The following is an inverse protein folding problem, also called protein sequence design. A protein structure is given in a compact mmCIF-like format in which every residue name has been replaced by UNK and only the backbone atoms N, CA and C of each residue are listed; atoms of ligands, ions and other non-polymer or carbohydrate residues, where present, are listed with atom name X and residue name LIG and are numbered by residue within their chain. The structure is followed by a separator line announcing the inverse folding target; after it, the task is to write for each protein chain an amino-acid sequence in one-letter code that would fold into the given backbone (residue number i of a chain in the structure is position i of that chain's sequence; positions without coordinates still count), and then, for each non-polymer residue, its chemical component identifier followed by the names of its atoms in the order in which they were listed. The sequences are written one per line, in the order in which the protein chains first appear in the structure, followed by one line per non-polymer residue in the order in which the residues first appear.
data_IF_820141188771
#
_entry.id   IF_820141188771
#
_cell.length_a   1.000
_cell.length_b   1.000
_cell.length_c   1.000
_cell.angle_alpha   90.00
_cell.angle_beta   90.00
_cell.angle_gamma   90.00
#
_symmetry.space_group_name_H-M   'P 1'
#
loop_
_entity.id
_entity.type
_entity.pdbx_description
1 polymer ?
#
# COMPACT_ATOMS: atom_id res chain seq x y z
N UNK A 1 -16.55 -14.35 -19.97
CA UNK A 1 -15.13 -14.72 -19.24
C UNK A 1 -14.72 -13.72 -19.04
N UNK A 2 -14.54 -13.09 -17.98
CA UNK A 2 -14.06 -11.67 -17.32
C UNK A 2 -12.58 -12.17 -16.66
N UNK A 3 -11.65 -11.62 -17.76
CA UNK A 3 -10.03 -11.59 -17.66
C UNK A 3 -9.79 -11.29 -16.45
N UNK A 4 -9.71 -12.38 -15.06
CA UNK A 4 -9.95 -11.91 -13.66
C UNK A 4 -8.70 -11.26 -13.24
N UNK A 5 -8.86 -9.73 -13.13
CA UNK A 5 -7.50 -8.87 -12.13
C UNK A 5 -7.11 -9.51 -10.89
N UNK A 6 -6.00 -10.19 -11.53
CA UNK A 6 -4.91 -10.48 -10.21
C UNK A 6 -4.28 -8.92 -9.63
N UNK A 7 -5.02 -8.43 -8.27
CA UNK A 7 -4.57 -7.43 -7.69
C UNK A 7 -3.11 -7.65 -7.06
N UNK A 8 -2.35 -6.55 -6.83
CA UNK A 8 -1.13 -6.61 -6.41
C UNK A 8 -1.14 -6.66 -4.90
N UNK A 9 -2.51 -6.56 -4.35
CA UNK A 9 -3.32 -7.02 -2.99
C UNK A 9 -2.95 -8.03 -2.15
N UNK A 10 -2.45 -8.15 -1.58
CA UNK A 10 -1.78 -9.32 -0.48
C UNK A 10 -0.65 -9.39 0.68
N UNK A 11 -0.55 -10.28 1.00
CA UNK A 11 0.93 -9.86 1.90
C UNK A 11 2.02 -10.76 1.42
N UNK A 12 3.28 -9.93 1.38
CA UNK A 12 4.97 -10.34 0.77
C UNK A 12 5.01 -11.14 1.94
N UNK A 13 5.48 -12.21 2.25
CA UNK A 13 6.54 -13.05 3.51
C UNK A 13 7.73 -13.33 3.42
N UNK A 14 8.25 -12.31 4.28
CA UNK A 14 9.81 -12.07 3.80
C UNK A 14 10.57 -13.71 4.68
N UNK A 15 10.99 -13.90 4.38
CA UNK A 15 11.73 -15.21 4.83
C UNK A 15 12.60 -14.76 6.08
N UNK A 16 12.79 -13.34 6.56
CA UNK A 16 12.49 -13.02 8.17
C UNK A 16 11.54 -13.29 8.72
N UNK A 17 10.31 -13.84 8.07
CA UNK A 17 9.09 -13.53 8.66
C UNK A 17 8.17 -12.45 8.98
N UNK A 18 8.79 -11.14 8.40
CA UNK A 18 8.24 -10.24 8.32
C UNK A 18 7.21 -9.91 7.19
N UNK A 19 6.08 -10.06 7.29
CA UNK A 19 5.03 -9.43 6.37
C UNK A 19 5.11 -7.79 5.45
N UNK A 20 5.11 -7.60 4.66
CA UNK A 20 4.90 -6.39 3.79
C UNK A 20 3.81 -6.68 2.80
N UNK A 21 3.28 -5.19 2.76
CA UNK A 21 2.24 -5.56 1.52
C UNK A 21 2.05 -5.26 0.15
N UNK A 22 1.45 -5.80 -0.54
CA UNK A 22 1.84 -5.68 -2.21
C UNK A 22 2.78 -7.04 -2.33
N UNK A 23 2.15 -7.76 -2.93
CA UNK A 23 2.56 -8.69 -3.57
C UNK A 23 3.63 -8.72 -5.00
N UNK A 24 3.58 -8.09 -5.74
CA UNK A 24 3.88 -7.54 -6.81
C UNK A 24 4.98 -6.54 -6.11
N UNK A 25 5.21 -6.02 -5.25
CA UNK A 25 5.66 -4.86 -4.47
C UNK A 25 5.22 -3.27 -3.94
N UNK A 26 5.68 -3.13 -3.77
CA UNK A 26 4.52 -1.78 -3.35
C UNK A 26 5.82 -0.23 -3.65
N UNK A 27 5.21 1.23 -4.12
CA UNK A 27 5.66 2.09 -4.03
C UNK A 27 5.07 3.58 -3.79
N UNK A 28 5.64 4.49 -3.37
CA UNK A 28 5.62 5.50 -2.98
C UNK A 28 5.92 6.87 -3.38
N UNK A 29 5.40 7.94 -3.53
CA UNK A 29 5.39 8.97 -3.69
C UNK A 29 6.46 10.17 -2.70
N UNK A 30 7.63 10.36 -3.64
CA UNK A 30 8.78 11.59 -2.86
C UNK A 30 8.53 12.65 -3.35
N UNK A 31 7.10 13.80 -3.13
CA UNK A 31 6.43 14.82 -3.77
C UNK A 31 7.09 15.89 -2.55
N UNK A 32 8.02 16.59 -3.70
CA UNK A 32 8.39 17.84 -2.54
C UNK A 32 7.76 19.23 -4.09
N UNK A 33 7.72 20.33 -3.50
CA UNK A 33 7.33 21.26 -3.86
C UNK A 33 8.60 22.56 -2.87
N UNK A 34 8.64 24.07 -3.73
CA UNK A 34 9.39 24.71 -2.80
C UNK A 34 8.42 26.12 -3.22
N UNK A 35 8.44 26.57 -2.06
CA UNK A 35 7.59 27.85 -1.27
C UNK A 35 8.33 28.78 0.18
N UNK A 36 8.41 30.07 -1.05
CA UNK A 36 9.51 31.00 -0.13
C UNK A 36 11.15 30.36 0.23
N UNK A 37 11.93 30.31 -1.05
CA UNK A 37 12.68 29.37 -0.80
C UNK A 37 13.21 28.27 -0.23
N UNK A 38 11.61 27.06 0.68
CA UNK A 38 11.81 25.99 1.60
C UNK A 38 11.37 24.82 0.85
N UNK A 39 12.28 23.86 0.53
CA UNK A 39 12.04 22.53 -0.12
C UNK A 39 10.88 21.77 1.14
N UNK A 40 9.24 21.86 0.51
CA UNK A 40 8.77 21.13 1.94
C UNK A 40 8.03 19.96 0.93
N UNK A 41 7.97 19.01 1.61
CA UNK A 41 7.53 17.55 1.48
C UNK A 41 5.81 17.02 1.63
N UNK A 42 5.17 16.83 1.15
CA UNK A 42 4.08 15.73 1.24
C UNK A 42 4.35 14.23 2.29
N UNK A 43 3.72 14.55 2.79
CA UNK A 43 3.81 13.58 4.50
C UNK A 43 2.57 13.15 4.85
N UNK A 44 2.41 11.71 4.69
CA UNK A 44 0.84 11.54 5.15
C UNK A 44 1.28 10.57 6.80
N UNK A 45 0.32 10.91 8.06
CA UNK A 45 0.57 10.37 9.47
C UNK A 45 -0.37 9.28 9.35
N UNK A 46 0.17 7.67 9.06
CA UNK A 46 -0.62 6.66 8.88
C UNK A 46 -1.12 6.36 10.50
N UNK A 47 -2.33 6.05 9.93
CA UNK A 47 -3.42 5.39 10.68
C UNK A 47 -2.88 4.45 11.93
N UNK A 48 -3.48 4.28 13.42
CA UNK A 48 -3.32 3.56 14.21
C UNK A 48 -3.00 1.93 14.25
N UNK A 49 -4.02 1.72 13.11
CA UNK A 49 -4.54 0.21 12.79
C UNK A 49 -4.05 -0.07 11.84
N UNK A 50 -3.01 0.83 10.95
CA UNK A 50 -2.40 0.20 9.68
C UNK A 50 -0.99 -0.60 10.28
N UNK A 51 -0.48 -0.89 9.23
CA UNK A 51 1.14 -1.76 10.04
C UNK A 51 2.07 -0.28 10.18
N UNK A 52 2.83 -0.75 11.03
CA UNK A 52 3.30 0.42 11.66
C UNK A 52 2.49 1.76 12.34
N UNK A 53 1.65 1.96 12.58
CA UNK A 53 0.29 2.54 12.51
C UNK A 53 1.38 4.12 14.27
N UNK A 54 0.61 5.21 13.73
CA UNK A 54 1.20 6.14 14.41
C UNK A 54 2.77 6.31 13.92
N UNK A 55 3.42 6.12 12.61
CA UNK A 55 4.69 6.73 12.07
C UNK A 55 4.22 7.79 11.06
N UNK A 56 5.21 8.58 10.20
CA UNK A 56 4.85 9.33 9.46
C UNK A 56 5.85 8.46 7.97
N UNK A 57 5.16 8.20 6.72
CA UNK A 57 5.53 8.29 5.90
C UNK A 57 5.92 9.64 4.44
N UNK A 58 5.40 8.64 3.12
CA UNK A 58 4.91 8.84 2.16
C UNK A 58 3.79 8.04 1.61
N UNK A 59 3.08 9.14 0.85
CA UNK A 59 1.83 7.92 0.27
C UNK A 59 2.10 7.46 -0.79
N UNK A 60 1.31 5.85 -0.53
CA UNK A 60 1.90 5.30 -1.19
C UNK A 60 1.29 3.25 -1.03
N UNK A 61 1.60 2.49 -1.71
CA UNK A 61 0.39 1.41 -1.60
C UNK A 61 1.25 0.39 -2.59
N UNK A 62 0.44 -0.69 -3.38
CA UNK A 62 0.91 -2.39 -3.58
C UNK A 62 0.53 -1.53 -5.05
N UNK A 63 1.31 -2.55 -5.73
CA UNK A 63 1.67 -2.14 -7.25
C UNK A 63 1.04 -3.23 -8.33
N UNK A 64 -0.07 -2.92 -8.82
CA UNK A 64 -0.93 -3.61 -9.23
C UNK A 64 -0.22 -4.50 -10.85
N UNK A 65 -1.03 -5.12 -11.24
CA UNK A 65 -0.55 -5.96 -12.25
C UNK A 65 -0.81 -5.73 -13.22
N UNK A 66 0.39 -5.42 -14.45
CA UNK A 66 0.89 -4.41 -15.64
C UNK A 66 1.10 -3.32 -14.97
N UNK A 67 1.32 -2.69 -13.72
CA UNK A 67 1.16 -1.55 -13.26
C UNK A 67 2.92 -1.08 -13.08
N UNK A 68 3.37 -0.02 -13.64
CA UNK A 68 4.75 0.25 -13.38
C UNK A 68 4.95 0.95 -11.90
N UNK A 69 5.62 0.65 -11.33
CA UNK A 69 6.38 1.23 -9.86
C UNK A 69 5.45 2.72 -9.68
N UNK A 70 5.69 3.61 -10.77
CA UNK A 70 5.59 5.05 -11.04
C UNK A 70 4.28 5.33 -11.17
N UNK A 71 3.29 4.06 -12.00
CA UNK A 71 2.21 4.28 -12.18
C UNK A 71 1.47 4.31 -10.65
N UNK A 72 1.92 3.22 -9.86
CA UNK A 72 1.21 2.59 -8.67
C UNK A 72 1.43 3.69 -7.58
N UNK A 73 2.76 4.77 -7.65
CA UNK A 73 2.96 5.71 -6.54
C UNK A 73 1.82 6.80 -6.77
N UNK A 74 1.60 7.17 -8.12
CA UNK A 74 1.02 8.23 -8.75
C UNK A 74 -0.48 8.14 -8.46
N UNK A 75 -1.02 6.97 -9.05
CA UNK A 75 -2.31 5.90 -8.38
C UNK A 75 -2.59 6.42 -6.80
N UNK A 76 -1.84 5.68 -6.29
CA UNK A 76 -1.78 5.86 -4.65
C UNK A 76 -1.72 7.11 -3.90
N UNK A 77 -1.33 8.04 -4.61
CA UNK A 77 -1.12 9.12 -4.24
C UNK A 77 -2.18 9.81 -4.12
N UNK A 78 -2.79 9.70 -5.63
CA UNK A 78 -4.13 10.33 -5.84
C UNK A 78 -5.12 10.10 -5.14
N UNK A 79 -5.35 8.39 -4.77
CA UNK A 79 -6.34 7.89 -3.83
C UNK A 79 -6.43 8.52 -2.37
N UNK A 80 -5.26 8.27 -2.02
CA UNK A 80 -4.30 8.54 -0.53
C UNK A 80 -4.71 10.35 -0.19
N UNK A 81 -4.71 11.01 -1.38
CA UNK A 81 -4.46 12.59 -0.94
C UNK A 81 -5.21 12.96 -1.54
N UNK A 82 -6.12 13.27 -2.86
CA UNK A 82 -6.72 13.90 -3.98
C UNK A 82 -6.17 14.99 -5.03
N UNK A 83 -4.24 14.63 -4.93
CA UNK A 83 -3.50 14.81 -5.46
C UNK A 83 -3.75 14.12 -7.12
N UNK A 84 -3.88 15.06 -7.79
CA UNK A 84 -3.67 14.67 -9.08
C UNK A 84 -2.74 14.42 -10.01
N UNK A 85 -2.06 13.72 -10.54
CA UNK A 85 -1.26 13.23 -11.12
C UNK A 85 -0.70 14.18 -12.22
N UNK A 86 -1.82 14.80 -12.46
CA UNK A 86 -1.46 16.06 -14.01
C UNK A 86 -0.57 16.82 -13.05
N UNK A 87 -0.44 17.44 -12.00
CA UNK A 87 0.29 18.61 -11.24
C UNK A 87 1.46 17.81 -11.01
N UNK A 88 1.81 16.51 -10.90
CA UNK A 88 3.49 15.83 -10.60
C UNK A 88 4.00 15.53 -11.86
N UNK A 89 5.11 16.47 -11.71
CA UNK A 89 6.47 15.85 -12.75
C UNK A 89 7.35 15.01 -12.07
N UNK A 90 7.23 13.79 -12.45
CA UNK A 90 7.94 12.73 -12.57
C UNK A 90 9.76 13.22 -12.72
N UNK A 91 10.68 12.61 -11.82
CA UNK A 91 11.70 13.24 -12.11
C UNK A 91 12.85 11.91 -12.40
N UNK A 92 12.44 10.85 -11.05
CA UNK A 92 13.36 9.75 -11.12
C UNK A 92 12.93 8.71 -10.13
N UNK A 93 13.25 7.40 -10.17
CA UNK A 93 12.91 6.58 -9.40
C UNK A 93 13.84 6.01 -8.57
N UNK A 94 13.94 5.24 -7.34
CA UNK A 94 15.10 4.16 -6.36
C UNK A 94 14.20 3.20 -6.04
N UNK A 95 14.83 2.22 -6.35
CA UNK A 95 14.17 0.81 -5.55
C UNK A 95 14.96 1.38 -3.91
N UNK A 96 14.20 0.93 -2.53
CA UNK A 96 14.53 1.96 -1.58
C UNK A 96 14.56 1.27 -0.13
N UNK A 97 13.99 0.16 -0.12
CA UNK A 97 13.54 -1.53 0.12
C UNK A 97 13.75 -2.47 -0.84
N UNK A 98 14.34 -3.64 -0.17
CA UNK A 98 14.42 -4.86 -0.58
C UNK A 98 14.01 -6.04 0.40
N UNK A 99 13.29 -7.34 0.07
CA UNK A 99 13.62 -8.55 1.26
C UNK A 99 13.35 -9.31 0.40
N UNK A 100 13.90 -10.67 0.38
CA UNK A 100 13.66 -11.78 0.16
C UNK A 100 12.21 -12.31 0.76
N UNK A 101 11.92 -13.21 0.16
CA UNK A 101 10.75 -13.61 0.41
C UNK A 101 10.83 -15.14 0.23
N UNK A 102 9.77 -15.93 1.33
CA UNK A 102 9.45 -17.17 1.44
C UNK A 102 8.30 -17.28 0.36
N UNK A 103 7.15 -16.40 0.26
CA UNK A 103 6.46 -16.57 -0.32
C UNK A 103 5.22 -15.40 -0.13
N UNK A 104 4.48 -15.23 -1.49
CA UNK A 104 3.24 -13.99 -1.39
C UNK A 104 2.17 -14.63 -1.05
N UNK A 105 0.99 -14.13 -0.27
CA UNK A 105 -0.28 -14.15 -0.17
C UNK A 105 -1.19 -13.82 -1.24
N UNK A 106 -1.21 -14.61 -2.51
CA UNK A 106 -2.16 -13.59 -3.42
C UNK A 106 -4.00 -13.73 -3.26
N UNK A 107 -4.69 -12.75 -3.36
CA UNK A 107 -6.19 -13.54 -3.07
C UNK A 107 -6.74 -13.99 -4.70
N UNK A 108 -6.73 -15.19 -4.40
CA UNK A 108 -7.27 -16.03 -5.54
C UNK A 108 -9.27 -15.88 -5.24
N UNK A 109 -9.96 -15.45 -6.10
CA UNK A 109 -11.26 -15.35 -6.12
C UNK A 109 -12.04 -16.55 -5.82
N UNK A 110 -13.02 -16.45 -5.49
CA UNK A 110 -13.80 -18.04 -5.09
C UNK A 110 -14.19 -18.26 -6.23
N UNK A 111 -14.46 -19.53 -6.41
CA UNK A 111 -14.94 -20.26 -7.84
C UNK A 111 -16.77 -20.54 -7.40
N UNK A 112 -18.18 -20.49 -8.19
CA UNK A 112 -19.00 -20.52 -7.78
C UNK A 112 -19.32 -22.31 -6.88
N UNK A 113 -19.04 -23.28 -7.03
CA UNK A 113 -18.74 -24.31 -6.14
C UNK A 113 -17.77 -24.18 -5.13
N UNK A 114 -17.06 -23.01 -4.48
CA UNK A 114 -16.86 -22.66 -3.60
C UNK A 114 -17.18 -21.57 -2.73
N UNK A 115 -18.70 -20.74 -3.18
CA UNK A 115 -19.45 -19.72 -2.55
C UNK A 115 -19.99 -20.31 -1.26
N UNK A 116 -20.81 -21.69 -0.76
CA UNK A 116 -21.15 -21.74 -0.26
C UNK A 116 -20.02 -22.36 1.16
N UNK A 117 -19.15 -22.08 1.17
CA UNK A 117 -17.46 -22.09 1.92
C UNK A 117 -18.02 -21.39 2.97
N UNK A 118 -18.05 -20.03 1.93
CA UNK A 118 -18.37 -18.47 2.06
C UNK A 118 -19.30 -18.45 3.28
N UNK A 119 -20.59 -18.71 3.62
CA UNK A 119 -21.78 -18.76 4.23
C UNK A 119 -21.88 -18.06 5.47
N UNK A 120 -20.86 -18.81 6.88
CA UNK A 120 -20.36 -18.29 8.36
C UNK A 120 -20.01 -16.79 7.58
N UNK A 121 -19.48 -16.29 6.86
CA UNK A 121 -19.69 -14.56 6.36
C UNK A 121 -20.43 -13.71 5.69
N UNK A 122 -21.07 -15.13 4.85
CA UNK A 122 -22.08 -13.77 3.94
C UNK A 122 -23.41 -13.80 4.68
N UNK A 123 -23.51 -14.55 5.30
CA UNK A 123 -24.86 -14.59 6.34
C UNK A 123 -25.02 -13.43 7.66
N UNK A 124 -23.22 -13.35 8.60
CA UNK A 124 -23.58 -12.46 9.16
C UNK A 124 -23.16 -11.08 8.83
N UNK A 125 -22.50 -10.84 7.05
CA UNK A 125 -23.23 -9.87 6.39
C UNK A 125 -24.49 -9.56 6.43
N UNK A 126 -25.43 -10.22 5.59
CA UNK A 126 -26.78 -10.23 6.02
C UNK A 126 -27.93 -10.15 6.83
N UNK A 127 -26.94 -10.35 8.09
CA UNK A 127 -27.79 -9.96 9.21
C UNK A 127 -26.43 -8.59 10.13
N UNK A 128 -26.28 -7.32 9.32
CA UNK A 128 -26.06 -6.62 9.54
C UNK A 128 -24.64 -6.51 9.54
N UNK A 129 -23.71 -7.28 9.45
CA UNK A 129 -22.25 -7.00 9.82
C UNK A 129 -21.97 -6.78 8.78
N UNK A 130 -20.58 -5.53 8.76
CA UNK A 130 -19.68 -4.91 8.11
C UNK A 130 -18.77 -6.47 8.01
N UNK A 131 -18.49 -6.21 6.74
CA UNK A 131 -17.89 -7.42 5.94
C UNK A 131 -16.03 -7.65 6.80
N UNK A 132 -15.74 -6.85 6.73
CA UNK A 132 -14.47 -6.97 8.04
C UNK A 132 -14.43 -7.90 8.87
N UNK A 133 -15.57 -7.10 9.64
CA UNK A 133 -16.17 -7.90 10.92
C UNK A 133 -16.20 -9.01 11.25
N UNK A 134 -17.50 -9.60 10.28
CA UNK A 134 -17.68 -10.64 9.54
C UNK A 134 -16.76 -11.65 9.61
N UNK A 135 -15.75 -11.29 8.67
CA UNK A 135 -14.36 -12.06 8.42
C UNK A 135 -13.85 -12.44 9.37
N UNK A 136 -13.32 -11.39 10.46
CA UNK A 136 -12.78 -11.60 11.31
C UNK A 136 -13.33 -12.51 12.49
N UNK A 137 -14.58 -12.20 12.74
CA UNK A 137 -15.55 -12.84 13.49
C UNK A 137 -15.79 -13.97 12.97
N UNK A 138 -15.79 -14.78 12.18
CA UNK A 138 -16.53 -16.27 11.05
C UNK A 138 -15.29 -16.54 10.05
N UNK A 139 -13.92 -16.71 11.05
CA UNK A 139 -12.61 -17.20 10.27
C UNK A 139 -13.25 -18.02 9.23
N UNK A 140 -13.42 -17.77 7.90
CA UNK A 140 -13.43 -19.69 7.23
C UNK A 140 -11.94 -19.85 6.26
N UNK A 141 -11.64 -21.75 6.84
CA UNK A 141 -11.17 -21.79 5.96
C UNK A 141 -11.23 -22.68 4.67
N UNK A 142 -10.65 -22.78 3.78
CA UNK A 142 -11.09 -23.88 3.03
C UNK A 142 -10.56 -25.24 3.21
N UNK A 143 -11.34 -26.87 3.26
CA UNK A 143 -11.51 -27.76 4.26
C UNK A 143 -10.13 -28.54 3.15
N UNK A 144 -9.75 -28.57 2.47
CA UNK A 144 -9.01 -29.57 1.42
C UNK A 144 -7.60 -28.60 1.52
N UNK A 145 -7.43 -27.28 1.12
CA UNK A 145 -6.36 -26.44 1.25
C UNK A 145 -5.94 -26.10 2.40
N UNK A 146 -6.67 -25.50 3.14
CA UNK A 146 -6.18 -24.85 4.56
C UNK A 146 -5.96 -23.34 3.94
N UNK A 147 -6.69 -22.88 2.51
CA UNK A 147 -6.20 -21.37 2.41
C UNK A 147 -7.58 -20.49 3.31
N UNK A 148 -7.05 -19.80 3.96
CA UNK A 148 -8.11 -18.21 4.58
C UNK A 148 -8.64 -17.97 3.89
N UNK A 149 -10.01 -17.64 3.75
CA UNK A 149 -11.05 -16.57 3.04
C UNK A 149 -10.64 -14.99 3.91
N UNK A 150 -10.54 -14.20 2.68
CA UNK A 150 -10.40 -13.01 3.18
C UNK A 150 -11.45 -12.33 2.03
N UNK A 151 -11.41 -10.98 2.08
CA UNK A 151 -11.60 -9.75 1.43
C UNK A 151 -10.92 -8.91 0.75
N UNK A 152 -11.12 -8.54 -0.25
CA UNK A 152 -10.27 -7.40 -1.34
C UNK A 152 -11.24 -6.34 -1.03
N UNK A 153 -10.25 -4.98 -1.15
CA UNK A 153 -10.69 -3.76 -0.32
C UNK A 153 -12.51 -3.35 -0.98
N UNK A 154 -12.85 -3.42 -2.06
CA UNK A 154 -13.87 -3.09 -2.64
C UNK A 154 -14.74 -4.36 -2.37
N UNK A 155 -14.70 -5.29 -1.58
CA UNK A 155 -15.65 -6.08 -0.87
C UNK A 155 -15.56 -7.59 -1.37
N UNK A 156 -14.65 -7.69 -2.26
CA UNK A 156 -14.75 -9.76 -3.01
C UNK A 156 -14.17 -10.28 -2.34
N UNK A 157 -14.76 -11.85 -2.47
CA UNK A 157 -14.27 -13.00 -1.10
C UNK A 157 -13.03 -13.29 -1.78
N UNK A 158 -12.13 -13.93 -1.36
CA UNK A 158 -10.97 -14.42 -2.17
C UNK A 158 -10.52 -15.72 -0.87
N UNK A 159 -9.68 -16.97 -1.42
CA UNK A 159 -8.96 -17.55 -0.85
C UNK A 159 -7.61 -16.56 -0.60
N UNK A 160 -7.06 -16.60 0.51
CA UNK A 160 -5.42 -16.22 0.68
C UNK A 160 -4.61 -17.74 -0.19
N UNK A 161 -3.96 -17.63 -0.77
CA UNK A 161 -3.34 -18.72 -1.65
C UNK A 161 -1.62 -18.33 -1.49
N UNK A 162 -0.64 -19.57 -1.17
CA UNK A 162 0.43 -19.06 -0.95
C UNK A 162 0.93 -19.31 -2.40
N UNK A 163 1.96 -18.35 -2.54
CA UNK A 163 2.66 -18.54 -4.05
C UNK A 163 4.59 -18.41 -3.55
N UNK A 164 4.89 -19.07 -3.93
CA UNK A 164 6.45 -18.97 -4.08
C UNK A 164 7.33 -18.66 -5.04
N UNK A 165 6.47 -18.77 -6.06
CA UNK A 165 7.40 -18.18 -7.48
C UNK A 165 8.20 -16.74 -7.35
N UNK A 166 7.33 -15.83 -5.93
CA UNK A 166 8.14 -14.10 -5.85
C UNK A 166 8.83 -14.46 -5.35
N UNK A 167 10.08 -14.27 -5.13
CA UNK A 167 11.54 -14.86 -4.29
C UNK A 167 11.29 -13.66 -3.96
N UNK A 168 11.60 -12.31 -4.32
CA UNK A 168 11.91 -10.65 -3.67
C UNK A 168 10.81 -9.89 -3.97
N UNK A 169 10.76 -9.12 -2.81
CA UNK A 169 9.52 -7.93 -2.66
C UNK A 169 10.51 -6.63 -2.55
N UNK A 170 10.16 -5.61 -3.56
CA UNK A 170 10.63 -4.34 -3.64
C UNK A 170 9.96 -3.09 -2.96
N UNK A 171 10.38 -1.84 -2.36
CA UNK A 171 9.68 -1.05 -2.39
C UNK A 171 10.64 0.11 -3.27
N UNK A 172 9.66 0.88 -4.06
CA UNK A 172 10.38 1.86 -5.05
C UNK A 172 9.87 3.35 -4.79
N UNK A 173 10.72 4.25 -4.08
CA UNK A 173 10.76 6.03 -4.00
C UNK A 173 10.43 6.70 -5.64
N UNK A 174 9.44 6.70 -5.79
CA UNK A 174 9.74 7.96 -7.03
C UNK A 174 9.18 9.06 -6.31
N UNK A 175 10.33 9.82 -7.39
CA UNK A 175 10.63 11.20 -6.65
C UNK A 175 9.74 12.01 -8.01
N UNK A 176 9.21 13.27 -7.30
CA UNK A 176 8.42 13.88 -8.18
C UNK A 176 8.29 15.32 -7.56
N UNK A 177 8.08 16.74 -8.44
CA UNK A 177 7.95 17.88 -8.41
C UNK A 177 6.42 18.41 -8.44
N UNK A 178 6.21 19.29 -7.53
CA UNK A 178 4.60 20.03 -8.04
C UNK A 178 4.91 21.80 -8.07
N UNK A 179 4.29 22.26 -8.58
CA UNK A 179 4.94 23.89 -9.07
C UNK A 179 4.26 24.47 -7.61
N UNK A 180 3.66 24.45 -6.67
CA UNK A 180 3.13 24.76 -5.40
C UNK A 180 2.44 23.76 -4.64
N UNK A 181 1.88 24.11 -3.16
CA UNK A 181 1.69 23.31 -2.07
C UNK A 181 -0.14 22.82 -2.74
N UNK A 182 0.09 21.32 -3.22
CA UNK A 182 -1.13 21.33 -3.55
C UNK A 182 -2.15 21.20 -2.43
N UNK A 183 -3.90 21.17 -2.78
CA UNK A 183 -4.69 20.96 -1.61
C UNK A 183 -4.86 19.39 -1.61
N UNK A 184 -5.00 18.81 -0.35
CA UNK A 184 -5.34 17.45 0.18
C UNK A 184 -6.48 17.23 0.55
N UNK A 185 -7.08 16.05 -0.06
CA UNK A 185 -8.19 15.98 0.84
C UNK A 185 -7.71 14.57 1.01
N UNK A 186 -7.89 14.34 2.56
CA UNK A 186 -7.47 13.06 3.48
C UNK A 186 -8.64 12.01 3.29
N UNK A 187 -8.16 10.90 3.71
CA UNK A 187 -9.44 9.37 2.93
C UNK A 187 -8.92 9.19 4.58
N UNK A 188 -10.00 7.83 4.69
CA UNK A 188 -9.85 6.87 5.37
C UNK A 188 -9.31 6.29 5.92
N UNK A 189 -7.95 6.43 5.34
CA UNK A 189 -6.86 5.32 5.98
C UNK A 189 -5.59 6.58 6.31
N UNK A 190 -5.94 7.99 5.68
CA UNK A 190 -4.63 9.10 6.50
C UNK A 190 -5.47 9.49 7.83
N UNK A 191 -4.84 9.54 8.53
CA UNK A 191 -4.77 10.39 9.64
C UNK A 191 -4.68 11.90 10.00
N UNK A 192 -3.97 12.43 8.69
CA UNK A 192 -3.19 13.60 8.97
C UNK A 192 -1.96 13.45 7.43
N UNK A 193 -2.28 14.58 6.99
CA UNK A 193 -1.59 14.81 5.83
C UNK A 193 -1.29 16.35 5.46
N UNK A 194 0.08 16.37 5.57
CA UNK A 194 1.20 17.38 5.33
C UNK A 194 1.72 17.74 4.64
N UNK A 195 2.04 19.43 4.73
CA UNK A 195 3.63 19.81 3.58
C UNK A 195 4.54 20.36 4.67
N UNK A 196 5.40 19.77 5.22
CA UNK A 196 6.45 19.31 6.08
C UNK A 196 7.60 19.92 5.66
N UNK A 197 8.80 20.86 5.87
CA UNK A 197 9.67 21.42 5.85
C UNK A 197 10.88 20.01 5.67
N UNK A 198 11.45 19.77 4.41
CA UNK A 198 12.61 18.53 3.95
C UNK A 198 13.53 17.90 5.24
N UNK A 199 14.00 19.56 6.05
CA UNK A 199 14.73 19.52 7.33
C UNK A 199 14.53 18.50 8.26
N UNK A 200 12.92 19.63 8.71
CA UNK A 200 12.11 19.34 9.84
C UNK A 200 11.56 17.67 9.69
N UNK A 201 11.05 17.01 8.48
CA UNK A 201 10.66 15.36 8.37
C UNK A 201 11.67 14.27 9.48
N UNK A 202 13.15 14.39 9.43
CA UNK A 202 13.41 13.68 9.83
C UNK A 202 13.25 13.35 11.41
N UNK A 203 12.87 14.87 12.14
CA UNK A 203 12.37 14.84 13.76
C UNK A 203 10.96 14.37 13.60
N UNK A 204 10.09 13.85 12.80
CA UNK A 204 8.99 12.99 13.11
C UNK A 204 9.33 11.60 13.40
N UNK A 205 8.42 11.23 13.73
CA UNK A 205 8.52 9.68 14.15
C UNK A 205 8.29 8.75 12.61
N UNK A 206 9.13 8.66 11.68
CA UNK A 206 9.41 8.26 10.63
C UNK A 206 8.80 6.50 10.62
N UNK A 207 8.15 5.68 9.74
CA UNK A 207 8.48 4.61 9.43
C UNK A 207 9.66 3.98 9.03
N UNK A 208 9.95 3.24 9.88
CA UNK A 208 11.68 2.64 9.90
C UNK A 208 12.78 2.71 8.56
N UNK A 209 11.51 1.79 7.22
CA UNK A 209 12.27 1.95 6.17
C UNK A 209 12.41 3.61 5.50
N UNK A 210 11.47 4.49 5.70
CA UNK A 210 11.81 5.44 5.11
C UNK A 210 12.50 6.15 5.74
N UNK A 211 13.05 6.33 7.03
CA UNK A 211 13.84 6.84 7.75
C UNK A 211 15.28 6.70 7.11
N UNK A 212 15.45 5.39 7.01
CA UNK A 212 16.41 4.74 6.47
C UNK A 212 17.03 5.49 4.87
N UNK A 213 15.72 5.59 4.23
CA UNK A 213 15.73 6.13 2.79
C UNK A 213 15.99 7.44 2.60
N UNK A 214 15.57 8.52 3.21
CA UNK A 214 15.67 9.13 3.27
C UNK A 214 16.89 10.51 2.75
N UNK A 215 18.09 9.95 3.75
CA UNK A 215 19.09 10.54 3.31
C UNK A 215 19.59 10.14 1.63
N UNK A 216 19.37 9.40 1.15
CA UNK A 216 20.00 9.20 0.17
C UNK A 216 19.10 10.10 -1.18
N UNK A 217 17.44 9.60 -0.53
CA UNK A 217 16.30 10.48 -1.56
C UNK A 217 16.79 12.02 -1.77
N UNK A 218 17.04 12.50 -0.75
CA UNK A 218 17.84 14.25 -0.59
C UNK A 218 19.05 14.33 -1.15
N UNK A 219 19.56 13.50 -1.62
CA UNK A 219 20.90 13.64 -2.48
C UNK A 219 20.52 13.58 -3.58
N UNK A 220 19.78 12.73 -3.73
CA UNK A 220 19.16 12.81 -5.08
C UNK A 220 18.46 13.94 -5.94
N UNK A 221 17.78 15.05 -4.60
CA UNK A 221 17.30 16.10 -4.93
C UNK A 221 18.12 17.07 -5.03
N UNK A 222 19.60 17.37 -4.80
CA UNK A 222 20.54 18.15 -4.73
C UNK A 222 20.63 19.23 -4.01
N UNK A 223 19.85 17.97 -2.37
CA UNK A 223 19.58 19.23 -1.19
C UNK A 223 21.19 18.11 -0.07
#
# INVERSE_FOLDING_TARGET
MSEQVIHGDGWAVGSDGVRRWGTLGAAGLFLTTVENGVTLLLVQHRAMWTNFGGTWGIPGGAVDIGESATEAALRETQEETGVDPADVTVTTSAVTSRAALEHVLRRVPLEDAELPLAAPVTDAVASGLRLFDALRENPVTHPDTGHRLVATIDGQLCWEVPDPTVEQWTYTTVLGTASHTLELTPTAESTDLAWCPIDEVAELRLLPAFREALPGLREMLGE
#
